data_IF_626767164390
#
_entry.id   IF_626767164390
#
_cell.length_a   1.000
_cell.length_b   1.000
_cell.length_c   1.000
_cell.angle_alpha   90.00
_cell.angle_beta   90.00
_cell.angle_gamma   90.00
#
_symmetry.space_group_name_H-M   'P 1'
#
loop_
_entity.id
_entity.type
_entity.pdbx_description
1 polymer ?
#
# COMPACT_ATOMS: atom_id res chain seq x y z
N UNK A 1 1.54 4.03 8.38
CA UNK A 1 2.26 3.88 7.99
C UNK A 1 2.11 1.87 8.47
N UNK A 2 1.73 1.50 7.79
CA UNK A 2 1.59 -0.20 7.50
C UNK A 2 2.47 -0.78 6.97
N UNK A 3 3.51 -1.44 7.62
CA UNK A 3 4.72 -1.89 7.32
C UNK A 3 4.18 -3.37 6.69
N UNK A 4 3.87 -4.44 5.41
CA UNK A 4 3.71 -5.39 5.13
C UNK A 4 5.00 -5.96 4.16
N UNK A 5 5.03 -6.78 3.74
CA UNK A 5 5.37 -7.83 3.00
C UNK A 5 4.67 -8.45 1.84
N UNK A 6 5.40 -9.22 0.54
CA UNK A 6 4.84 -9.51 -0.40
C UNK A 6 6.29 -10.19 -1.27
N UNK A 7 6.15 -11.56 -1.17
CA UNK A 7 6.95 -12.04 -1.87
C UNK A 7 8.46 -12.25 -1.20
N UNK A 8 8.79 -11.85 0.43
CA UNK A 8 9.64 -11.31 0.93
C UNK A 8 10.25 -9.83 0.32
N UNK A 9 9.48 -9.43 -0.50
CA UNK A 9 9.91 -7.53 -0.36
C UNK A 9 8.52 -6.92 0.52
N UNK A 10 9.55 -6.20 1.75
CA UNK A 10 8.97 -5.63 2.44
C UNK A 10 8.56 -3.99 1.58
N UNK A 11 7.57 -3.53 2.07
CA UNK A 11 6.92 -2.46 1.63
C UNK A 11 5.67 -1.44 2.31
N UNK A 12 5.38 -0.59 2.50
CA UNK A 12 4.39 -0.11 3.42
C UNK A 12 3.24 1.05 2.58
N UNK A 13 2.56 1.05 2.91
CA UNK A 13 1.48 1.70 2.46
C UNK A 13 1.10 3.22 3.35
N UNK A 14 0.60 4.05 2.46
CA UNK A 14 0.33 5.53 3.63
C UNK A 14 -0.84 6.20 2.65
N UNK A 15 -1.74 6.44 3.40
CA UNK A 15 -3.40 7.24 2.93
C UNK A 15 -2.64 8.76 3.00
N UNK A 16 -3.04 9.44 1.88
CA UNK A 16 -3.09 11.02 1.77
C UNK A 16 -3.43 11.02 3.62
N UNK A 17 -4.68 11.05 3.50
CA UNK A 17 -5.33 11.59 4.84
C UNK A 17 -6.10 10.40 5.06
N UNK A 18 -6.47 10.00 6.84
CA UNK A 18 -7.17 8.76 7.42
C UNK A 18 -8.54 9.19 8.36
N UNK A 19 -8.66 10.57 7.30
CA UNK A 19 -10.20 11.06 7.89
C UNK A 19 -9.90 12.59 7.34
N UNK A 20 -11.24 13.08 6.67
CA UNK A 20 -11.58 14.48 5.76
C UNK A 20 -13.36 14.69 6.17
N UNK A 21 -13.60 16.06 6.01
CA UNK A 21 -14.84 16.37 6.17
C UNK A 21 -15.69 16.25 4.76
N UNK A 22 -16.72 15.87 4.65
CA UNK A 22 -17.17 15.60 3.27
C UNK A 22 -17.79 16.74 3.01
N UNK A 23 -17.49 17.40 1.90
CA UNK A 23 -18.08 18.77 1.14
C UNK A 23 -19.22 18.66 0.46
N UNK A 24 -19.54 18.02 -0.45
CA UNK A 24 -20.59 17.01 -1.12
C UNK A 24 -20.33 17.32 -2.83
N UNK A 25 -18.75 17.43 -2.64
CA UNK A 25 -17.94 17.48 -4.26
C UNK A 25 -17.50 16.31 -3.74
N UNK A 26 -16.62 15.86 -5.40
CA UNK A 26 -16.03 14.51 -5.36
C UNK A 26 -14.22 15.10 -4.89
N UNK A 27 -13.94 14.14 -3.61
CA UNK A 27 -12.86 14.39 -3.17
C UNK A 27 -11.57 13.32 -3.36
N UNK A 28 -10.59 13.37 -3.99
CA UNK A 28 -9.51 12.78 -4.06
C UNK A 28 -8.39 12.52 -2.71
N UNK A 29 -8.34 11.16 -2.73
CA UNK A 29 -7.78 10.10 -1.44
C UNK A 29 -6.62 9.49 -2.38
N UNK A 30 -5.44 9.54 -2.15
CA UNK A 30 -4.08 8.72 -2.59
C UNK A 30 -4.03 8.17 -1.74
N UNK A 31 -3.21 6.48 -2.03
CA UNK A 31 -2.64 5.30 -1.14
C UNK A 31 -1.57 5.52 -2.05
N UNK A 32 -0.18 5.37 -1.33
CA UNK A 32 1.22 5.44 -1.61
C UNK A 32 1.83 4.20 -0.98
N UNK A 33 1.83 3.34 -2.24
CA UNK A 33 2.60 2.18 -1.88
C UNK A 33 4.42 2.20 -1.87
N UNK A 34 5.03 2.37 -1.07
CA UNK A 34 6.79 2.60 -0.91
C UNK A 34 6.97 0.84 -0.57
N UNK A 35 8.24 0.99 -1.68
CA UNK A 35 9.14 -0.46 -1.64
C UNK A 35 10.77 0.08 -1.27
N UNK A 36 10.99 -0.21 -0.49
CA UNK A 36 12.88 0.14 -0.13
C UNK A 36 13.81 -0.57 -0.91
N UNK A 37 14.39 0.20 -1.38
CA UNK A 37 15.43 0.06 -2.61
C UNK A 37 16.30 -1.28 -1.69
N UNK A 38 16.92 -1.94 -2.51
CA UNK A 38 17.85 -2.90 -1.98
C UNK A 38 17.52 -4.15 -1.25
N UNK A 39 16.25 -4.58 -1.82
CA UNK A 39 15.47 -6.00 -1.11
C UNK A 39 15.36 -6.82 -2.86
N UNK A 40 16.78 -6.29 -3.67
CA UNK A 40 17.36 -7.62 -4.84
C UNK A 40 17.56 -8.80 -3.92
N UNK A 41 16.91 -10.23 -4.17
CA UNK A 41 17.43 -11.28 -3.59
C UNK A 41 16.54 -11.92 -2.40
N UNK A 42 15.58 -11.20 -2.03
CA UNK A 42 14.89 -12.05 -1.03
C UNK A 42 13.41 -12.98 -1.93
N UNK A 43 13.17 -12.55 -3.55
CA UNK A 43 12.35 -13.26 -4.08
C UNK A 43 13.57 -14.07 -4.87
N UNK A 44 13.67 -15.40 -3.96
CA UNK A 44 15.03 -16.46 -4.50
C UNK A 44 14.28 -17.11 -5.90
N UNK A 45 15.31 -16.26 -6.82
CA UNK A 45 15.15 -16.98 -8.36
C UNK A 45 13.78 -16.88 -8.90
N UNK A 46 12.94 -16.97 -8.35
CA UNK A 46 11.35 -16.84 -8.91
C UNK A 46 11.24 -15.30 -9.21
N UNK A 47 10.34 -15.09 -10.37
CA UNK A 47 9.74 -14.35 -10.49
C UNK A 47 8.94 -13.90 -9.28
N UNK A 48 8.58 -12.50 -9.02
CA UNK A 48 8.05 -11.77 -7.74
C UNK A 48 6.87 -11.75 -7.50
N UNK A 49 5.95 -12.62 -8.85
CA UNK A 49 4.47 -12.35 -9.50
C UNK A 49 3.78 -12.79 -7.96
N UNK A 50 3.57 -11.79 -7.17
CA UNK A 50 2.20 -12.11 -6.08
C UNK A 50 1.69 -11.12 -5.83
N UNK A 51 0.39 -10.97 -5.57
CA UNK A 51 -1.13 -10.14 -5.45
C UNK A 51 -0.97 -10.02 -3.90
N UNK A 52 -1.04 -8.94 -3.15
CA UNK A 52 -1.59 -8.58 -1.52
C UNK A 52 -2.81 -7.92 -1.99
N UNK A 53 -4.05 -8.66 -1.99
CA UNK A 53 -5.01 -7.74 -1.47
C UNK A 53 -4.97 -7.07 -0.20
N UNK A 54 -5.97 -5.91 0.12
CA UNK A 54 -6.22 -5.03 1.37
C UNK A 54 -7.52 -4.78 0.72
N UNK A 55 -8.43 -4.23 2.52
CA UNK A 55 -9.23 -4.32 2.77
C UNK A 55 -9.38 -2.55 2.79
N UNK A 56 -10.20 -1.72 1.78
CA UNK A 56 -10.80 -0.47 2.34
C UNK A 56 -12.03 0.08 2.87
N UNK A 57 -11.89 0.34 4.15
CA UNK A 57 -13.34 0.32 5.15
C UNK A 57 -13.07 2.28 4.54
N UNK A 58 -14.55 2.42 4.57
CA UNK A 58 -14.87 3.51 4.45
C UNK A 58 -15.97 4.14 5.44
N UNK A 59 -16.02 4.57 6.82
CA UNK A 59 -17.11 4.81 7.46
C UNK A 59 -17.02 6.20 7.25
N UNK A 60 -18.49 6.44 7.32
CA UNK A 60 -19.14 8.41 7.39
C UNK A 60 -19.91 8.74 8.49
#
# INVERSE_FOLDING_TARGET
MTDNVITGLRYSLVLSANAGNGTGAPQTYGITATFPAGQAGTCAGAICNATQAHTLTITY
#
